data_IF_695275337270
#
_entry.id   IF_695275337270
#
_cell.length_a   1.000
_cell.length_b   1.000
_cell.length_c   1.000
_cell.angle_alpha   90.00
_cell.angle_beta   90.00
_cell.angle_gamma   90.00
#
_symmetry.space_group_name_H-M   'P 1'
#
loop_
_entity.id
_entity.type
_entity.pdbx_description
1 polymer ?
#
# COMPACT_ATOMS: atom_id res chain seq x y z
N UNK A 1 2.46 15.32 20.65
CA UNK A 1 1.27 15.02 19.37
C UNK A 1 0.44 13.63 20.42
N UNK A 2 -0.22 13.44 20.71
CA UNK A 2 -1.33 12.86 21.35
C UNK A 2 -1.80 11.58 20.26
N UNK A 3 -1.52 10.74 20.33
CA UNK A 3 -2.13 8.86 19.58
C UNK A 3 -3.82 9.56 19.16
N UNK A 4 -4.45 9.85 18.53
CA UNK A 4 -5.80 9.48 17.66
C UNK A 4 -6.12 8.13 18.16
N UNK A 5 -7.49 7.79 18.70
CA UNK A 5 -8.40 6.84 18.96
C UNK A 5 -9.06 6.58 16.93
N UNK A 6 -9.05 5.02 17.12
CA UNK A 6 -10.04 4.81 16.13
C UNK A 6 -11.24 6.14 15.62
N UNK A 7 -11.94 6.24 16.70
CA UNK A 7 -13.03 7.18 16.31
C UNK A 7 -12.26 8.66 15.87
N UNK A 8 -11.23 9.15 16.17
CA UNK A 8 -11.25 10.22 15.95
C UNK A 8 -10.42 10.51 14.02
N UNK A 9 -9.58 9.14 13.68
CA UNK A 9 -9.33 9.15 12.77
C UNK A 9 -10.70 8.90 11.52
N UNK A 10 -11.41 8.45 11.93
CA UNK A 10 -12.57 7.88 11.27
C UNK A 10 -13.76 9.29 10.85
N UNK A 11 -13.64 10.28 12.38
CA UNK A 11 -14.39 11.06 11.73
C UNK A 11 -13.57 12.26 10.61
N UNK A 12 -12.07 12.29 10.74
CA UNK A 12 -11.18 12.61 9.96
C UNK A 12 -11.52 12.59 8.96
N UNK A 13 -11.55 11.59 8.06
CA UNK A 13 -12.28 10.08 6.81
C UNK A 13 -13.43 10.75 7.02
N UNK A 14 -14.27 11.00 7.55
CA UNK A 14 -15.23 11.42 6.94
C UNK A 14 -15.54 13.20 6.64
N UNK A 15 -14.99 13.61 7.57
CA UNK A 15 -15.22 15.09 7.43
C UNK A 15 -14.31 15.75 5.59
N UNK A 16 -13.16 14.73 5.39
CA UNK A 16 -12.61 14.89 4.50
C UNK A 16 -13.65 14.36 3.22
N UNK A 17 -14.40 13.33 3.52
CA UNK A 17 -15.01 13.35 2.06
C UNK A 17 -16.02 14.11 1.75
N UNK A 18 -16.31 14.81 3.07
CA UNK A 18 -17.92 15.21 2.48
C UNK A 18 -17.37 16.88 2.25
N UNK A 19 -15.66 17.17 2.41
CA UNK A 19 -15.42 18.86 2.32
C UNK A 19 -13.78 19.10 1.21
N UNK A 20 -14.00 19.45 0.24
CA UNK A 20 -12.46 19.65 -0.79
C UNK A 20 -11.35 20.09 0.33
N UNK A 21 -12.08 21.37 1.04
CA UNK A 21 -10.74 22.16 1.55
C UNK A 21 -9.83 21.22 2.63
N UNK A 22 -10.92 20.52 3.56
CA UNK A 22 -10.49 19.36 4.67
C UNK A 22 -9.58 18.32 4.14
N UNK A 23 -10.32 17.44 2.65
CA UNK A 23 -9.40 16.66 2.12
C UNK A 23 -7.64 17.33 1.61
N UNK A 24 -7.89 18.37 1.26
CA UNK A 24 -6.70 18.65 0.28
C UNK A 24 -5.70 18.78 2.00
N UNK A 25 -6.24 19.53 2.81
CA UNK A 25 -5.17 19.23 4.05
C UNK A 25 -4.48 18.22 4.58
N UNK A 26 -5.83 17.40 4.62
CA UNK A 26 -5.80 16.05 5.17
C UNK A 26 -4.59 15.36 3.90
N UNK A 27 -4.32 15.23 3.48
CA UNK A 27 -3.62 14.72 2.57
C UNK A 27 -2.40 15.44 2.17
N UNK A 28 -2.15 17.13 2.60
CA UNK A 28 -1.03 17.87 3.09
C UNK A 28 0.04 17.25 3.93
N UNK A 29 -1.34 16.89 5.56
CA UNK A 29 -1.05 16.32 6.47
C UNK A 29 0.14 14.88 6.46
N UNK A 30 -0.54 14.61 5.34
CA UNK A 30 0.09 12.84 5.09
C UNK A 30 2.00 13.05 4.47
N UNK A 31 1.36 13.43 3.02
CA UNK A 31 2.67 13.90 2.25
C UNK A 31 4.15 15.15 2.58
N UNK A 32 3.07 15.72 3.43
CA UNK A 32 4.34 16.74 3.78
C UNK A 32 4.91 17.19 5.08
N UNK A 33 3.68 16.49 5.95
CA UNK A 33 4.06 16.35 7.56
C UNK A 33 5.47 15.42 7.83
N UNK A 34 5.21 15.51 9.04
CA UNK A 34 6.56 14.27 9.62
C UNK A 34 5.68 13.18 10.63
N UNK A 35 6.28 12.34 11.03
CA UNK A 35 6.57 11.76 12.31
C UNK A 35 4.83 11.41 12.26
N UNK A 36 3.98 11.46 13.54
CA UNK A 36 3.22 10.93 14.10
C UNK A 36 1.72 11.61 12.74
N UNK A 37 2.09 12.68 13.18
CA UNK A 37 0.90 14.06 12.46
C UNK A 37 1.09 13.14 11.02
N UNK A 38 2.24 13.31 9.91
CA UNK A 38 1.82 12.14 8.81
C UNK A 38 1.05 10.87 9.07
N UNK A 39 1.86 10.30 10.14
CA UNK A 39 1.22 8.74 10.18
C UNK A 39 -0.33 8.56 10.58
N UNK A 40 -0.53 9.83 11.88
CA UNK A 40 -2.05 9.94 11.48
C UNK A 40 -3.08 10.56 10.72
N UNK A 41 -2.71 11.40 9.26
CA UNK A 41 -3.36 11.61 8.71
C UNK A 41 -3.21 10.36 7.66
N UNK A 42 -2.54 9.54 7.54
CA UNK A 42 -2.50 8.45 6.27
C UNK A 42 -3.11 7.48 6.98
N UNK A 43 -3.41 7.34 8.21
CA UNK A 43 -4.38 6.02 9.01
C UNK A 43 -5.74 6.43 8.26
N UNK A 44 -5.89 8.26 8.64
CA UNK A 44 -7.09 8.74 8.36
C UNK A 44 -7.68 8.53 6.95
N UNK A 45 -6.56 8.76 6.14
CA UNK A 45 -6.86 8.62 4.34
C UNK A 45 -7.18 6.68 4.27
N UNK A 46 -6.68 6.18 5.37
CA UNK A 46 -7.44 4.62 4.42
C UNK A 46 -8.40 4.31 5.18
N UNK A 47 -9.12 4.88 5.61
CA UNK A 47 -10.97 4.61 6.20
C UNK A 47 -11.82 5.65 5.28
N UNK A 48 -11.33 6.71 4.35
CA UNK A 48 -12.05 7.27 3.18
C UNK A 48 -12.41 5.98 2.28
N UNK A 49 -13.98 6.33 1.85
CA UNK A 49 -14.71 4.94 1.07
C UNK A 49 -14.25 4.91 -0.22
N UNK A 50 -14.68 3.83 -0.49
CA UNK A 50 -14.26 3.31 -2.01
C UNK A 50 -14.54 4.63 -3.00
N UNK A 51 -15.55 5.23 -2.97
CA UNK A 51 -15.80 6.38 -4.13
C UNK A 51 -14.66 7.76 -4.14
N UNK A 52 -13.81 7.66 -2.92
CA UNK A 52 -12.75 8.83 -2.98
C UNK A 52 -11.21 8.08 -3.56
N UNK A 53 -11.64 6.84 -4.05
CA UNK A 53 -10.34 6.49 -4.40
C UNK A 53 -9.59 7.46 -5.67
N UNK A 54 -10.74 8.00 -6.34
CA UNK A 54 -10.02 8.63 -7.20
C UNK A 54 -9.22 10.12 -6.78
N UNK A 55 -9.48 10.14 -5.75
CA UNK A 55 -8.66 11.48 -4.99
C UNK A 55 -7.44 10.83 -4.24
N UNK A 56 -7.16 9.72 -4.34
CA UNK A 56 -6.29 9.25 -3.49
C UNK A 56 -5.32 8.93 -5.34
N UNK A 57 -6.15 8.61 -5.85
CA UNK A 57 -4.80 8.12 -7.21
C UNK A 57 -4.39 9.40 -7.58
N UNK A 58 -4.62 10.49 -7.36
CA UNK A 58 -4.24 12.10 -7.96
C UNK A 58 -2.71 12.49 -7.17
N UNK A 59 -2.51 11.44 -6.12
CA UNK A 59 -1.51 11.21 -5.23
C UNK A 59 -0.63 10.50 -5.47
N UNK A 60 -0.78 9.35 -6.08
CA UNK A 60 -0.36 8.52 -6.53
C UNK A 60 1.47 8.34 -6.45
N UNK A 61 1.80 9.41 -6.78
CA UNK A 61 3.60 9.77 -6.62
C UNK A 61 3.73 10.03 -5.72
N UNK A 62 3.21 10.78 -4.89
CA UNK A 62 3.72 11.10 -3.60
C UNK A 62 3.60 9.97 -2.57
N UNK A 63 2.72 8.65 -2.93
CA UNK A 63 2.28 8.41 -2.48
C UNK A 63 3.48 6.91 -2.06
N UNK A 64 3.63 6.80 -3.55
CA UNK A 64 4.69 6.40 -3.79
C UNK A 64 6.19 6.27 -3.73
N UNK A 65 6.61 7.44 -3.29
CA UNK A 65 8.06 8.36 -2.85
C UNK A 65 7.79 7.91 -1.37
N UNK A 66 7.00 7.99 -0.52
CA UNK A 66 6.62 7.95 0.65
C UNK A 66 6.63 6.74 1.40
N UNK A 67 6.61 5.62 0.19
CA UNK A 67 6.83 4.31 0.74
C UNK A 67 8.02 3.70 0.32
N UNK A 68 8.92 4.23 -0.80
CA UNK A 68 10.37 4.09 -1.06
C UNK A 68 11.10 4.71 -0.02
N UNK A 69 10.80 6.28 0.31
CA UNK A 69 11.66 7.01 1.34
C UNK A 69 11.59 6.81 3.04
N UNK A 70 10.16 6.73 3.19
CA UNK A 70 10.02 6.76 4.69
C UNK A 70 11.07 6.13 5.50
N UNK A 71 11.53 6.56 6.46
CA UNK A 71 12.57 5.27 7.46
C UNK A 71 11.54 4.49 8.53
N UNK A 72 9.93 5.39 8.73
CA UNK A 72 9.28 4.52 9.73
C UNK A 72 8.64 3.98 9.06
N UNK A 73 8.09 2.48 10.16
CA UNK A 73 7.16 1.57 9.30
C UNK A 73 6.01 1.75 9.54
N UNK A 74 5.52 2.53 10.28
CA UNK A 74 4.20 2.55 10.03
C UNK A 74 3.53 3.63 9.06
N UNK A 75 4.68 4.86 8.50
CA UNK A 75 3.68 5.41 7.25
C UNK A 75 3.87 4.58 6.03
N UNK A 76 4.95 3.56 6.11
CA UNK A 76 5.52 2.82 4.58
C UNK A 76 4.17 2.07 4.53
N UNK A 77 3.85 1.26 5.40
CA UNK A 77 2.79 0.53 5.59
C UNK A 77 1.45 1.05 5.66
N UNK A 78 1.27 2.39 5.50
CA UNK A 78 0.05 2.99 5.75
C UNK A 78 0.07 3.64 3.64
N UNK A 79 1.05 4.16 3.29
CA UNK A 79 0.92 4.74 1.88
C UNK A 79 1.01 3.30 1.19
N UNK A 80 2.07 1.97 1.27
CA UNK A 80 1.58 0.73 0.58
C UNK A 80 0.14 0.51 0.97
N UNK A 81 -0.69 0.31 1.91
CA UNK A 81 -1.93 0.23 2.16
C UNK A 81 -2.71 0.98 1.14
N UNK A 82 -2.70 2.44 0.75
CA UNK A 82 -3.15 3.73 -0.14
C UNK A 82 -3.22 2.76 -1.31
N UNK A 83 -1.97 2.77 -1.58
CA UNK A 83 -1.32 2.12 -3.14
C UNK A 83 -1.74 0.96 -3.46
N UNK A 84 -2.34 0.12 -2.76
CA UNK A 84 -2.62 -1.02 -3.20
C UNK A 84 -4.17 -1.12 -3.43
N UNK A 85 -5.06 -0.23 -2.76
CA UNK A 85 -6.57 0.29 -3.28
C UNK A 85 -6.78 0.71 -4.55
N UNK A 86 -5.40 1.06 -5.70
CA UNK A 86 -5.52 2.23 -6.77
C UNK A 86 -5.77 0.64 -7.32
N UNK A 87 -6.31 1.37 -8.65
CA UNK A 87 -6.34 0.66 -10.42
C UNK A 87 -5.10 1.13 -10.62
N UNK A 88 -3.79 -0.13 -11.03
CA UNK A 88 -3.14 0.30 -12.29
C UNK A 88 -3.42 -0.21 -13.28
N UNK A 89 -3.14 0.54 -14.07
CA UNK A 89 -3.03 0.46 -15.74
C UNK A 89 -1.95 0.57 -16.04
N UNK A 90 -1.44 0.08 -17.67
CA UNK A 90 -0.34 -0.39 -17.97
C UNK A 90 0.28 0.94 -17.84
N UNK A 91 0.30 1.95 -18.23
CA UNK A 91 0.67 3.31 -17.33
C UNK A 91 1.15 3.88 -16.48
N UNK A 92 1.13 3.18 -15.99
CA UNK A 92 1.10 3.24 -14.16
C UNK A 92 2.04 2.68 -13.45
N UNK A 93 2.78 1.68 -14.36
CA UNK A 93 3.45 0.52 -13.40
C UNK A 93 5.45 1.49 -13.24
N UNK A 94 5.03 1.79 -11.84
CA UNK A 94 6.52 2.21 -11.39
C UNK A 94 7.45 0.96 -11.36
N UNK A 95 8.46 1.04 -11.57
CA UNK A 95 9.80 -0.07 -11.68
C UNK A 95 10.68 -0.26 -10.78
N UNK A 96 10.39 1.23 -9.49
CA UNK A 96 11.40 1.33 -8.49
C UNK A 96 10.41 0.88 -7.39
N UNK A 97 9.06 1.00 -7.57
CA UNK A 97 7.96 0.20 -6.44
C UNK A 97 7.68 -1.24 -6.39
N UNK A 98 7.62 -2.03 -8.23
CA UNK A 98 7.82 -2.94 -8.13
C UNK A 98 9.29 -3.74 -7.80
N UNK A 99 10.24 -3.15 -7.73
CA UNK A 99 11.24 -3.66 -7.38
C UNK A 99 11.39 -3.89 -6.00
N UNK A 100 10.89 -2.74 -5.02
CA UNK A 100 10.89 -2.65 -3.43
C UNK A 100 9.97 -3.99 -3.33
N UNK A 101 8.18 -3.83 -3.37
CA UNK A 101 7.58 -5.11 -3.34
C UNK A 101 8.11 -6.35 -3.81
N UNK A 102 8.72 -6.29 -4.51
CA UNK A 102 9.42 -7.78 -4.73
C UNK A 102 10.48 -8.08 -3.83
N UNK A 103 11.58 -7.13 -3.44
CA UNK A 103 12.10 -7.38 -2.33
C UNK A 103 11.65 -7.52 -1.14
N UNK A 104 10.71 -6.79 -0.90
CA UNK A 104 10.02 -6.95 0.50
C UNK A 104 9.67 -8.18 0.95
N UNK A 105 8.95 -8.67 0.10
CA UNK A 105 8.11 -9.69 -0.21
C UNK A 105 8.80 -11.00 0.30
N UNK A 106 10.10 -11.15 -0.32
CA UNK A 106 10.97 -12.05 0.18
C UNK A 106 12.00 -11.83 1.14
N UNK A 107 11.64 -10.42 2.09
CA UNK A 107 12.85 -10.39 3.28
C UNK A 107 12.06 -11.11 4.13
N UNK A 108 12.33 -12.49 4.85
CA UNK A 108 12.19 -13.19 6.16
C UNK A 108 11.81 -12.32 7.43
N UNK A 109 12.88 -10.94 7.43
CA UNK A 109 12.48 -10.06 8.60
C UNK A 109 11.60 -9.00 8.86
N UNK A 110 10.68 -8.92 7.00
CA UNK A 110 10.25 -7.97 7.11
C UNK A 110 8.45 -8.48 7.62
N UNK A 111 7.65 -7.40 7.99
CA UNK A 111 6.29 -8.05 8.73
C UNK A 111 5.32 -8.67 7.58
N UNK A 112 5.03 -9.43 8.32
CA UNK A 112 3.94 -10.34 7.48
C UNK A 112 2.79 -9.71 6.29
N UNK A 113 2.07 -8.94 7.43
CA UNK A 113 1.24 -7.85 6.75
C UNK A 113 1.71 -6.78 5.72
N UNK A 114 3.09 -6.14 5.81
CA UNK A 114 3.80 -5.59 4.59
C UNK A 114 3.98 -6.57 3.52
N UNK A 115 4.78 -7.26 3.80
CA UNK A 115 4.85 -8.66 2.73
C UNK A 115 3.69 -9.19 2.20
N UNK A 116 2.59 -9.33 2.78
CA UNK A 116 1.53 -9.52 1.91
C UNK A 116 0.55 -8.43 1.17
N UNK A 117 1.04 -7.17 1.88
CA UNK A 117 0.45 -5.98 0.86
C UNK A 117 1.40 -5.75 -0.69
N UNK A 118 2.77 -5.93 -0.13
CA UNK A 118 4.15 -5.85 -1.37
C UNK A 118 3.42 -6.96 -2.49
N UNK A 119 2.99 -8.52 -1.91
CA UNK A 119 2.73 -8.94 -2.80
C UNK A 119 1.50 -8.82 -3.96
N UNK A 120 0.90 -8.29 -3.32
CA UNK A 120 -0.85 -7.41 -4.05
C UNK A 120 -0.55 -6.52 -4.95
N UNK A 121 0.34 -5.47 -4.12
CA UNK A 121 0.78 -4.16 -5.13
C UNK A 121 1.14 -4.50 -6.60
N UNK A 122 2.59 -5.62 -6.33
CA UNK A 122 3.39 -6.30 -6.98
C UNK A 122 2.33 -6.81 -8.37
N UNK A 123 1.36 -7.76 -7.71
CA UNK A 123 0.12 -8.47 -8.49
C UNK A 123 -0.56 -7.57 -9.27
N UNK A 124 -0.83 -6.16 -9.04
CA UNK A 124 -1.82 -4.91 -9.70
C UNK A 124 -0.81 -4.69 -10.53
N UNK A 125 0.65 -4.42 -10.36
CA UNK A 125 1.67 -3.87 -11.48
C UNK A 125 2.01 -5.10 -12.67
N UNK A 126 2.30 -6.36 -12.33
CA UNK A 126 2.84 -7.19 -12.71
C UNK A 126 1.42 -7.32 -14.07
N UNK A 127 0.43 -7.56 -13.71
CA UNK A 127 -0.43 -8.02 -14.31
C UNK A 127 -0.73 -7.87 -16.18
N UNK A 128 -0.32 -6.84 -16.31
CA UNK A 128 -0.62 -6.30 -17.83
C UNK A 128 0.70 -6.68 -18.58
N UNK A 129 1.87 -7.19 -17.80
CA UNK A 129 3.01 -7.44 -18.62
C UNK A 129 3.42 -9.45 -18.17
N UNK A 130 3.40 -9.87 -18.78
CA UNK A 130 3.42 -11.52 -18.77
C UNK A 130 4.77 -12.03 -18.42
N UNK A 131 5.84 -11.08 -18.80
CA UNK A 131 7.27 -11.57 -18.77
C UNK A 131 7.12 -11.14 -16.32
N UNK A 132 6.51 -9.75 -16.45
CA UNK A 132 6.46 -9.22 -15.28
C UNK A 132 6.12 -10.11 -13.99
N UNK A 133 4.66 -10.81 -14.49
CA UNK A 133 3.57 -11.41 -13.74
C UNK A 133 4.67 -13.25 -13.67
N UNK A 134 5.46 -13.57 -14.53
CA UNK A 134 6.08 -14.73 -14.45
C UNK A 134 7.35 -14.66 -13.45
N UNK A 135 7.69 -13.39 -13.06
CA UNK A 135 8.76 -13.14 -12.35
C UNK A 135 8.34 -12.60 -10.43
N UNK A 136 7.30 -12.90 -10.79
CA UNK A 136 6.25 -12.26 -9.29
C UNK A 136 6.29 -13.71 -9.17
N UNK A 137 5.20 -14.57 -10.21
CA UNK A 137 4.79 -15.88 -9.87
C UNK A 137 6.55 -17.29 -9.52
N UNK A 138 7.41 -16.21 -10.03
CA UNK A 138 8.83 -17.30 -9.26
C UNK A 138 9.05 -16.66 -7.71
N UNK A 139 8.65 -15.68 -7.98
CA UNK A 139 9.05 -15.51 -6.09
C UNK A 139 8.45 -15.87 -5.64
N UNK A 140 6.79 -15.84 -5.77
CA UNK A 140 5.94 -16.64 -5.07
C UNK A 140 6.25 -18.47 -4.59
N UNK A 141 6.36 -18.90 -5.75
CA UNK A 141 7.09 -20.23 -6.01
C UNK A 141 8.26 -20.75 -4.80
N UNK A 142 9.45 -19.53 -4.77
CA UNK A 142 9.96 -20.13 -3.71
C UNK A 142 9.87 -19.65 -2.27
N UNK A 143 8.64 -18.98 -2.28
CA UNK A 143 8.12 -19.07 -0.62
C UNK A 143 8.05 -20.46 -0.20
N UNK A 144 8.41 -20.66 1.15
CA UNK A 144 8.37 -21.82 1.37
C UNK A 144 6.83 -21.98 2.17
N UNK A 145 5.76 -22.51 1.71
CA UNK A 145 4.28 -22.34 2.08
C UNK A 145 4.13 -23.13 3.56
N UNK A 146 4.73 -24.07 3.84
CA UNK A 146 5.56 -24.54 5.17
C UNK A 146 5.49 -23.97 6.26
N UNK A 147 6.65 -22.91 5.99
CA UNK A 147 7.64 -22.08 6.82
C UNK A 147 5.93 -20.54 6.66
N UNK A 148 5.47 -20.51 5.79
CA UNK A 148 4.41 -18.81 6.06
C UNK A 148 3.59 -18.88 7.40
N UNK A 149 3.66 -17.46 7.79
CA UNK A 149 2.54 -17.39 8.83
C UNK A 149 1.14 -17.35 7.78
N UNK A 150 -0.11 -17.34 8.44
CA UNK A 150 -1.51 -17.51 7.76
C UNK A 150 -1.76 -16.50 7.11
N UNK A 151 -1.26 -15.62 7.17
CA UNK A 151 -1.99 -13.89 6.54
C UNK A 151 -0.93 -14.25 5.07
N UNK A 152 0.18 -14.24 5.32
CA UNK A 152 1.02 -14.22 4.06
C UNK A 152 0.87 -15.64 2.82
N UNK A 153 0.80 -16.48 3.42
CA UNK A 153 0.31 -17.87 3.05
C UNK A 153 -1.53 -18.34 1.96
N UNK A 154 -2.05 -17.29 2.68
CA UNK A 154 -3.22 -16.52 2.16
C UNK A 154 -3.48 -15.84 0.96
N UNK A 155 -2.39 -14.80 0.94
CA UNK A 155 -2.39 -14.38 -0.25
C UNK A 155 -1.59 -14.68 -1.45
N UNK A 156 -0.06 -15.24 -1.26
CA UNK A 156 0.52 -15.99 -1.92
C UNK A 156 -0.33 -17.12 -2.52
N UNK A 157 -1.40 -17.98 -1.88
CA UNK A 157 -2.56 -18.81 -2.27
C UNK A 157 -3.34 -18.56 -3.20
N UNK A 158 -4.11 -17.61 -3.02
CA UNK A 158 -4.96 -16.61 -3.47
C UNK A 158 -4.12 -15.94 -5.00
N UNK A 159 -3.28 -15.55 -4.89
CA UNK A 159 -2.21 -15.03 -5.89
C UNK A 159 -1.93 -15.83 -6.77
N UNK A 160 -1.40 -16.76 -6.36
CA UNK A 160 -1.00 -17.93 -7.41
C UNK A 160 -1.94 -18.89 -8.11
N UNK A 161 -3.26 -18.90 -7.87
CA UNK A 161 -4.54 -18.77 -8.14
C UNK A 161 -4.93 -18.03 -9.45
N UNK A 162 -4.69 -16.84 -9.35
CA UNK A 162 -4.73 -15.82 -10.62
C UNK A 162 -3.87 -16.05 -11.96
N UNK A 163 -2.52 -16.43 -11.03
CA UNK A 163 -1.14 -16.38 -12.19
C UNK A 163 -1.54 -17.54 -12.92
N UNK A 164 -1.97 -18.10 -13.58
CA UNK A 164 -2.26 -19.21 -14.53
C UNK A 164 -1.29 -19.24 -15.96
#
# INVERSE_FOLDING_TARGET
MESLHIDDVKALAMSAHGDAGARRSLFADALEGEGRASANALWALTHLPSQDDVFIAEHRQGLTALALEAADATRRRLALTLLERLEWSVDQVDTALLDFCLGHLMDPSEAVGVRALCAKLAYRQCRHYPELLGELRQSLLMLDSALLKPGLKHTRNKLMSLIK
#
